data_IF_207830316288
#
_entry.id   IF_207830316288
#
_cell.length_a   1.000
_cell.length_b   1.000
_cell.length_c   1.000
_cell.angle_alpha   90.00
_cell.angle_beta   90.00
_cell.angle_gamma   90.00
#
_symmetry.space_group_name_H-M   'P 1'
#
loop_
_entity.id
_entity.type
_entity.pdbx_description
1 polymer ?
#
# COMPACT_ATOMS: atom_id res chain seq x y z
N UNK A 1 -9.98 -41.50 3.13
CA UNK A 1 -10.47 -40.55 4.54
C UNK A 1 -8.73 -39.88 4.01
N UNK A 2 -9.24 -38.17 3.80
CA UNK A 2 -7.77 -37.50 3.92
C UNK A 2 -8.00 -36.87 4.89
N UNK A 3 -6.54 -36.99 5.58
CA UNK A 3 -6.24 -36.55 6.88
C UNK A 3 -6.40 -34.89 6.54
N UNK A 4 -7.45 -34.50 7.38
CA UNK A 4 -7.20 -33.09 7.46
C UNK A 4 -6.37 -31.82 8.24
N UNK A 5 -5.22 -31.55 7.35
CA UNK A 5 -4.20 -30.85 7.94
C UNK A 5 -4.71 -29.76 9.09
N UNK A 6 -3.85 -29.97 10.47
CA UNK A 6 -4.22 -29.10 11.33
C UNK A 6 -4.07 -27.52 11.20
N UNK A 7 -4.93 -26.61 11.48
CA UNK A 7 -4.85 -25.11 11.42
C UNK A 7 -3.39 -25.17 11.92
N UNK A 8 -2.48 -23.97 11.35
CA UNK A 8 -1.06 -23.82 11.97
C UNK A 8 -1.58 -22.84 13.09
N UNK A 9 -0.82 -22.80 14.24
CA UNK A 9 -0.57 -21.74 15.46
C UNK A 9 -0.81 -20.68 14.75
N UNK A 10 -1.42 -19.75 15.42
CA UNK A 10 -1.34 -18.25 15.08
C UNK A 10 -0.15 -17.88 15.61
N UNK A 11 0.54 -16.87 14.50
CA UNK A 11 1.67 -16.51 14.63
C UNK A 11 1.82 -15.47 15.94
N UNK A 12 3.00 -15.87 16.06
CA UNK A 12 3.45 -15.41 17.90
C UNK A 12 4.00 -13.80 18.18
N UNK A 13 2.98 -13.21 18.49
CA UNK A 13 2.99 -11.83 18.32
C UNK A 13 4.08 -11.27 19.50
N UNK A 14 5.39 -11.70 19.28
CA UNK A 14 6.70 -11.25 20.06
C UNK A 14 6.99 -9.75 19.55
N UNK A 15 7.23 -9.08 20.41
CA UNK A 15 8.06 -7.72 20.28
C UNK A 15 8.88 -7.99 19.68
N UNK A 16 8.77 -7.26 18.08
CA UNK A 16 9.60 -7.54 17.09
C UNK A 16 10.73 -6.64 17.33
N UNK A 17 11.77 -6.99 17.48
CA UNK A 17 13.03 -6.78 17.70
C UNK A 17 13.95 -6.09 16.18
N UNK A 18 13.18 -6.14 15.27
CA UNK A 18 12.75 -5.35 13.55
C UNK A 18 13.62 -3.95 13.74
N UNK A 19 15.08 -4.00 13.56
CA UNK A 19 15.75 -2.70 13.06
C UNK A 19 16.51 -2.48 11.96
N UNK A 20 15.72 -1.82 10.80
CA UNK A 20 16.06 -1.37 9.61
C UNK A 20 17.20 -0.85 9.44
N UNK A 21 17.85 -0.92 8.74
CA UNK A 21 19.47 -0.50 8.56
C UNK A 21 19.63 0.71 8.17
N UNK A 22 20.49 1.69 8.50
CA UNK A 22 20.29 3.01 7.53
C UNK A 22 19.85 3.40 5.67
N UNK A 23 20.18 2.58 5.54
CA UNK A 23 19.99 2.15 4.03
C UNK A 23 17.73 1.90 3.55
N UNK A 24 17.77 0.59 4.69
CA UNK A 24 16.16 0.40 4.43
C UNK A 24 15.63 1.79 4.90
N UNK A 25 15.87 2.50 5.96
CA UNK A 25 15.30 3.92 6.46
C UNK A 25 15.12 4.77 4.81
N UNK A 26 16.43 4.97 4.16
CA UNK A 26 16.71 5.62 3.42
C UNK A 26 16.10 5.80 2.47
N UNK A 27 15.68 4.14 1.93
CA UNK A 27 14.84 3.76 1.11
C UNK A 27 12.95 4.05 1.34
N UNK A 28 12.58 3.64 2.66
CA UNK A 28 11.55 4.26 3.04
C UNK A 28 10.97 5.62 3.22
N UNK A 29 11.80 6.55 3.28
CA UNK A 29 11.81 8.30 3.52
C UNK A 29 11.74 8.56 1.60
N UNK A 30 12.04 7.48 0.75
CA UNK A 30 12.10 8.55 -0.57
C UNK A 30 10.93 7.68 -1.15
N UNK A 31 10.42 6.28 -0.69
CA UNK A 31 8.77 5.96 -1.04
C UNK A 31 7.76 6.63 -0.32
N UNK A 32 7.81 7.28 1.23
CA UNK A 32 7.10 8.17 1.60
C UNK A 32 7.34 9.37 0.82
N UNK A 33 7.81 10.12 0.16
CA UNK A 33 8.22 10.79 -0.54
C UNK A 33 7.39 10.71 -2.02
N UNK A 34 7.66 9.67 -2.52
CA UNK A 34 7.36 8.87 -3.70
C UNK A 34 5.65 9.34 -3.57
N UNK A 35 5.37 8.94 -2.49
CA UNK A 35 3.32 8.62 -2.03
C UNK A 35 3.04 9.96 -1.96
N UNK A 36 3.67 11.31 -1.63
CA UNK A 36 3.49 12.52 -1.16
C UNK A 36 3.09 12.95 -2.66
N UNK A 37 4.26 13.15 -3.43
CA UNK A 37 4.26 13.20 -5.11
C UNK A 37 3.27 12.75 -5.63
N UNK A 38 2.96 11.63 -6.23
CA UNK A 38 1.74 10.96 -6.79
C UNK A 38 0.66 11.36 -5.84
N UNK A 39 0.32 11.49 -4.98
CA UNK A 39 -1.02 11.76 -4.38
C UNK A 39 -1.09 13.58 -4.85
N UNK A 40 -0.30 14.62 -4.95
CA UNK A 40 -0.43 15.82 -5.34
C UNK A 40 -1.08 15.32 -6.72
N UNK A 41 -0.30 14.81 -7.66
CA UNK A 41 0.08 14.33 -8.84
C UNK A 41 -1.79 13.57 -9.33
N UNK A 42 -2.59 13.00 -8.48
CA UNK A 42 -3.48 12.68 -8.32
C UNK A 42 -4.31 13.05 -7.90
N UNK A 43 -4.54 14.36 -7.43
CA UNK A 43 -5.41 14.87 -6.23
C UNK A 43 -5.30 16.74 -8.47
N UNK A 44 -4.12 16.71 -8.37
CA UNK A 44 -4.24 17.24 -9.85
C UNK A 44 -5.42 17.11 -10.56
N UNK A 45 -5.11 15.98 -11.72
CA UNK A 45 -6.13 14.77 -12.08
C UNK A 45 -7.59 15.05 -11.92
N UNK A 46 -7.81 14.52 -10.71
CA UNK A 46 -9.23 14.85 -10.49
C UNK A 46 -9.90 16.27 -10.10
N UNK A 47 -8.89 17.22 -9.33
CA UNK A 47 -9.12 18.63 -9.28
C UNK A 47 -9.83 18.36 -7.46
N UNK A 48 -10.02 17.40 -6.79
CA UNK A 48 -10.08 17.54 -5.66
C UNK A 48 -9.09 16.18 -4.73
N UNK A 49 -9.29 15.94 -3.42
CA UNK A 49 -9.08 15.46 -2.31
C UNK A 49 -8.70 15.63 -1.58
N UNK A 50 -7.65 14.69 -0.14
CA UNK A 50 -7.45 14.97 0.91
C UNK A 50 -5.82 14.29 1.31
N UNK A 51 -4.68 15.67 0.62
CA UNK A 51 -3.79 15.45 0.25
C UNK A 51 -3.04 15.44 1.92
N UNK A 52 -3.93 15.95 2.58
CA UNK A 52 -3.04 15.95 4.21
C UNK A 52 -3.53 14.82 4.76
N UNK A 53 -4.24 14.08 4.53
CA UNK A 53 -4.72 12.85 4.88
C UNK A 53 -3.62 11.49 4.82
N UNK A 54 -3.37 11.51 3.63
CA UNK A 54 -1.99 10.96 3.16
C UNK A 54 -1.11 10.88 3.68
N UNK A 55 -0.89 12.72 3.48
CA UNK A 55 0.83 13.28 4.18
C UNK A 55 1.12 12.10 5.81
N UNK A 56 0.18 12.53 6.21
CA UNK A 56 0.03 11.93 7.70
C UNK A 56 0.61 10.49 7.82
N UNK A 57 0.28 9.84 6.36
CA UNK A 57 0.24 8.18 6.39
C UNK A 57 1.44 8.08 5.77
N UNK A 58 1.88 8.65 4.81
CA UNK A 58 2.75 8.21 3.82
C UNK A 58 4.43 7.76 4.37
N UNK A 59 4.92 7.68 5.78
CA UNK A 59 5.88 6.56 6.07
C UNK A 59 5.33 5.49 6.53
N UNK A 60 3.76 5.19 7.11
CA UNK A 60 3.40 3.84 7.29
C UNK A 60 3.08 2.89 5.77
N UNK A 61 2.85 3.56 4.95
CA UNK A 61 2.16 2.85 3.32
C UNK A 61 3.80 2.45 3.32
N UNK A 62 5.24 3.46 3.61
CA UNK A 62 6.03 3.20 2.32
C UNK A 62 6.86 1.58 3.77
N UNK A 63 6.49 2.06 5.21
CA UNK A 63 7.13 1.13 6.12
C UNK A 63 6.72 -0.46 5.58
N UNK A 64 4.85 -0.30 5.48
CA UNK A 64 4.58 -1.55 5.63
C UNK A 64 4.42 -2.40 3.91
N UNK A 65 4.40 -1.59 2.91
CA UNK A 65 4.48 -2.09 1.21
C UNK A 65 6.11 -2.77 0.96
N UNK A 66 7.20 -1.92 1.65
CA UNK A 66 8.11 -1.73 1.03
C UNK A 66 8.99 -2.44 1.93
N UNK A 67 8.35 -2.52 3.26
CA UNK A 67 9.81 -3.76 4.03
C UNK A 67 8.38 -4.92 5.35
N UNK A 68 8.17 -4.65 5.74
CA UNK A 68 7.20 -5.19 6.90
C UNK A 68 6.25 -5.84 6.66
N UNK A 69 5.54 -5.88 5.48
CA UNK A 69 4.47 -6.87 5.12
C UNK A 69 5.07 -8.04 3.81
N UNK A 70 4.56 -9.41 4.25
CA UNK A 70 5.23 -10.24 3.40
C UNK A 70 4.21 -10.29 2.13
N UNK A 71 4.36 -9.87 1.19
CA UNK A 71 3.57 -9.32 -0.26
C UNK A 71 4.60 -9.66 -1.23
N UNK A 72 3.88 -10.19 -2.66
CA UNK A 72 4.99 -10.20 -3.62
C UNK A 72 4.54 -9.32 -4.88
N UNK A 73 5.61 -8.79 -5.30
CA UNK A 73 5.37 -7.81 -6.69
C UNK A 73 4.41 -8.43 -7.93
N UNK A 74 3.17 -8.45 -8.36
CA UNK A 74 2.80 -9.00 -9.39
C UNK A 74 1.98 -10.47 -8.84
N UNK A 75 1.47 -10.50 -7.73
CA UNK A 75 0.45 -11.66 -7.31
C UNK A 75 -0.14 -11.24 -5.54
N UNK A 76 -1.06 -10.62 -6.31
CA UNK A 76 -1.67 -9.91 -4.97
C UNK A 76 -2.58 -10.67 -4.90
N UNK A 77 -3.26 -11.82 -5.21
CA UNK A 77 -3.92 -12.98 -4.54
C UNK A 77 -3.45 -14.18 -3.87
N UNK A 78 -1.88 -13.87 -3.85
CA UNK A 78 -1.12 -14.72 -2.48
C UNK A 78 -1.92 -15.64 -1.31
N UNK A 79 -2.84 -16.54 -1.10
CA UNK A 79 -3.45 -17.03 0.05
C UNK A 79 -2.91 -16.51 1.66
N UNK A 80 -1.95 -16.77 1.44
CA UNK A 80 -1.38 -16.55 2.67
C UNK A 80 -0.03 -15.23 3.25
N UNK A 81 -0.39 -14.46 2.08
CA UNK A 81 -0.03 -12.87 2.41
C UNK A 81 -0.38 -12.00 3.16
N UNK A 82 0.07 -10.97 3.87
CA UNK A 82 -0.39 -10.09 4.89
C UNK A 82 -1.45 -9.30 3.97
N UNK A 83 -2.07 -8.74 5.15
CA UNK A 83 -3.30 -8.43 4.68
C UNK A 83 -3.90 -6.80 5.16
N UNK A 84 -3.62 -5.39 4.19
CA UNK A 84 -4.02 -4.65 4.71
C UNK A 84 -5.13 -4.15 4.65
N UNK A 85 -5.80 -3.31 5.57
CA UNK A 85 -7.42 -2.87 5.91
C UNK A 85 -6.85 -1.53 6.41
N UNK A 86 -7.47 -0.86 5.38
CA UNK A 86 -7.91 1.08 5.99
C UNK A 86 -8.69 1.20 6.38
N UNK A 87 -9.06 1.48 7.27
CA UNK A 87 -10.40 2.49 8.07
C UNK A 87 -10.25 3.81 7.69
N UNK A 88 -9.29 4.23 7.12
CA UNK A 88 -9.17 5.66 6.53
C UNK A 88 -9.44 5.98 5.13
N UNK A 89 -10.70 5.34 4.81
CA UNK A 89 -10.69 5.48 3.16
C UNK A 89 -10.71 6.69 2.22
N UNK A 90 -10.64 7.98 2.88
CA UNK A 90 -9.66 9.38 2.13
C UNK A 90 -8.57 9.36 1.90
N UNK A 91 -7.53 8.44 2.24
CA UNK A 91 -6.28 7.92 2.44
C UNK A 91 -5.98 7.42 1.05
N UNK A 92 -6.84 6.74 0.16
CA UNK A 92 -6.64 5.67 -0.45
C UNK A 92 -5.66 6.03 -1.95
N UNK A 93 -6.54 7.47 -1.98
CA UNK A 93 -5.45 8.18 -3.24
C UNK A 93 -3.70 8.27 -3.10
N UNK A 94 -3.37 8.07 -1.52
CA UNK A 94 -1.66 7.84 -1.62
C UNK A 94 -1.47 6.16 -1.35
N UNK A 95 -2.47 5.17 -1.78
CA UNK A 95 -2.51 3.86 -1.71
C UNK A 95 -2.38 3.19 -3.32
N UNK A 96 -3.12 3.86 -4.05
CA UNK A 96 -3.16 3.40 -5.76
C UNK A 96 -1.33 3.76 -6.09
N UNK A 97 -0.78 4.42 -6.27
CA UNK A 97 0.40 4.37 -6.58
C UNK A 97 1.34 3.26 -6.14
N UNK A 98 1.40 2.95 -5.19
CA UNK A 98 2.31 1.64 -4.37
C UNK A 98 1.69 0.28 -4.85
N UNK A 99 0.37 0.71 -5.45
CA UNK A 99 -0.18 -0.71 -5.81
C UNK A 99 0.46 -1.11 -7.22
N UNK A 100 0.11 0.29 -8.00
CA UNK A 100 0.65 0.42 -9.60
C UNK A 100 2.66 0.40 -9.45
N UNK A 101 3.05 0.24 -8.56
CA UNK A 101 4.35 0.37 -8.29
C UNK A 101 4.81 -1.55 -7.93
N UNK A 102 3.42 -2.09 -7.51
CA UNK A 102 3.44 -3.35 -7.53
C UNK A 102 3.00 -4.44 -8.16
N UNK A 103 2.62 -3.37 -9.48
CA UNK A 103 1.63 -4.52 -10.36
C UNK A 103 0.57 -5.04 -10.45
N UNK A 104 -0.22 -4.46 -9.14
CA UNK A 104 -1.83 -5.31 -8.78
C UNK A 104 -2.25 -4.25 -9.39
N UNK A 105 -2.40 -3.50 -10.05
CA UNK A 105 -3.16 -2.54 -10.63
C UNK A 105 -2.24 -1.78 -11.95
N UNK A 106 -2.90 -1.84 -13.61
CA UNK A 106 -2.19 -0.85 -14.64
C UNK A 106 -1.72 0.28 -14.35
N UNK A 107 -0.07 0.52 -14.66
CA UNK A 107 -0.04 2.36 -13.94
C UNK A 107 -0.96 3.13 -14.79
N UNK A 108 -1.79 2.85 -15.87
CA UNK A 108 -2.02 3.45 -16.64
C UNK A 108 -3.47 4.21 -16.05
N UNK A 109 -4.11 3.33 -14.99
CA UNK A 109 -5.28 4.05 -14.45
C UNK A 109 -5.42 4.97 -13.83
N UNK A 110 -4.08 4.90 -12.68
CA UNK A 110 -4.00 6.85 -12.03
C UNK A 110 -3.75 7.80 -13.16
N UNK A 111 -3.86 7.62 -14.28
CA UNK A 111 -3.48 8.99 -15.00
C UNK A 111 -5.48 9.41 -15.52
N UNK A 112 -6.25 8.62 -15.16
CA UNK A 112 -7.90 8.85 -14.82
C UNK A 112 -8.23 9.12 -13.78
N UNK A 113 -7.99 8.79 -13.24
CA UNK A 113 -8.40 8.91 -11.44
C UNK A 113 -9.45 9.52 -11.26
N UNK A 114 -10.69 9.01 -10.51
CA UNK A 114 -12.05 9.30 -10.29
C UNK A 114 -12.22 9.87 -11.45
N UNK A 115 -12.26 9.55 -12.59
CA UNK A 115 -12.88 9.53 -14.09
C UNK A 115 -13.99 8.38 -14.24
N UNK A 116 -15.06 8.76 -14.51
CA UNK A 116 -16.06 7.78 -14.87
C UNK A 116 -15.84 6.63 -15.66
N UNK A 117 -16.13 5.85 -15.14
CA UNK A 117 -15.76 4.30 -15.74
C UNK A 117 -14.40 3.59 -15.36
N UNK A 118 -13.64 4.52 -14.65
CA UNK A 118 -12.06 4.70 -14.03
C UNK A 118 -12.46 3.17 -12.89
N UNK A 119 -11.75 2.27 -12.44
CA UNK A 119 -12.04 1.53 -11.02
C UNK A 119 -11.43 2.06 -9.78
N UNK A 120 -10.95 3.53 -9.70
CA UNK A 120 -10.23 3.64 -8.68
C UNK A 120 -10.89 5.50 -8.37
N UNK A 121 -11.78 4.99 -7.55
CA UNK A 121 -12.71 6.22 -6.37
C UNK A 121 -11.73 6.80 -5.51
N UNK A 122 -12.15 7.84 -5.12
CA UNK A 122 -11.81 8.79 -3.79
C UNK A 122 -11.35 8.08 -2.43
N UNK A 123 -12.15 6.84 -2.37
CA UNK A 123 -12.75 5.57 -1.28
C UNK A 123 -12.46 4.25 -1.98
#
# INVERSE_FOLDING_TARGET
MSAAESPSSPPDHRVSNFRPTPETIAMLREKARFVRLETIRLIEVAKVGHYSSVFSAAEIFAALYYDIMDIEKGNPTRPDRDRFLMGKGHAAVGLFPILAEFGYIPKEVLDNYTRLGNPLGDH
#
